data_IF_560136987866
#
_entry.id   IF_560136987866
#
_cell.length_a   1.000
_cell.length_b   1.000
_cell.length_c   1.000
_cell.angle_alpha   90.00
_cell.angle_beta   90.00
_cell.angle_gamma   90.00
#
_symmetry.space_group_name_H-M   'P 1'
#
loop_
_entity.id
_entity.type
_entity.pdbx_description
1 polymer ?
#
# COMPACT_ATOMS: atom_id res chain seq x y z
N UNK A 1 16.80 -14.12 -1.00
CA UNK A 1 15.86 -14.85 0.50
C UNK A 1 14.33 -14.52 -0.37
N UNK A 2 14.15 -13.11 0.18
CA UNK A 2 13.17 -12.75 -0.77
C UNK A 2 12.84 -12.14 -2.31
N UNK A 3 12.35 -12.07 -2.96
CA UNK A 3 12.17 -11.97 -4.18
C UNK A 3 11.13 -11.19 -4.92
N UNK A 4 9.84 -10.81 -4.59
CA UNK A 4 9.42 -10.11 -4.60
C UNK A 4 8.59 -9.21 -3.59
N UNK A 5 8.68 -8.15 -3.28
CA UNK A 5 8.40 -7.74 -1.62
C UNK A 5 7.39 -6.46 -2.20
N UNK A 6 6.10 -6.99 -1.61
CA UNK A 6 4.73 -5.80 -1.98
C UNK A 6 4.65 -4.73 -0.69
N UNK A 7 4.75 -3.77 -1.16
CA UNK A 7 4.85 -2.61 -0.52
C UNK A 7 3.08 -2.03 -0.58
N UNK A 8 2.57 -1.84 -0.14
CA UNK A 8 1.18 -0.76 0.45
C UNK A 8 1.23 0.52 0.56
N UNK A 9 0.85 1.13 -0.35
CA UNK A 9 0.43 3.20 0.27
C UNK A 9 -0.53 3.65 -0.02
N UNK A 10 -0.46 4.55 1.11
CA UNK A 10 -1.79 5.05 1.24
C UNK A 10 -1.65 6.61 1.05
N UNK A 11 -0.58 7.11 0.59
CA UNK A 11 0.08 8.54 1.12
C UNK A 11 0.24 8.94 2.39
N UNK A 12 0.22 7.96 3.48
CA UNK A 12 0.90 8.24 4.85
C UNK A 12 2.33 8.34 4.97
N UNK A 13 3.16 8.95 6.23
CA UNK A 13 4.19 9.12 6.16
C UNK A 13 4.51 7.71 6.57
N UNK A 14 4.06 7.06 7.06
CA UNK A 14 3.71 5.46 7.60
C UNK A 14 3.94 4.70 6.56
N UNK A 15 3.55 4.90 5.50
CA UNK A 15 3.55 4.05 4.44
C UNK A 15 4.98 4.08 3.37
N UNK A 16 5.21 5.71 3.46
CA UNK A 16 7.02 5.81 2.94
C UNK A 16 7.65 5.49 3.85
N UNK A 17 7.85 5.58 5.05
CA UNK A 17 9.12 4.62 5.82
C UNK A 17 8.70 3.14 5.70
N UNK A 18 7.64 2.87 5.57
CA UNK A 18 7.56 0.80 5.05
C UNK A 18 8.25 0.80 4.13
N UNK A 19 7.98 1.81 3.13
CA UNK A 19 8.98 1.83 1.67
C UNK A 19 10.58 1.93 1.52
N UNK A 20 10.70 2.80 2.66
CA UNK A 20 12.18 2.93 2.82
C UNK A 20 13.02 2.16 3.09
N UNK A 21 12.10 0.79 4.33
CA UNK A 21 12.89 0.01 5.01
C UNK A 21 12.65 -1.09 3.85
N UNK A 22 11.65 -1.30 2.96
CA UNK A 22 11.46 -2.02 2.01
C UNK A 22 12.94 -1.85 0.28
N UNK A 23 13.01 -0.72 0.18
CA UNK A 23 13.99 -0.54 -0.20
C UNK A 23 15.55 -0.94 0.00
N UNK A 24 15.78 -0.88 1.47
CA UNK A 24 17.17 -1.53 2.09
C UNK A 24 17.24 -2.99 1.74
N UNK A 25 16.09 -3.46 2.16
CA UNK A 25 16.09 -4.96 1.78
C UNK A 25 16.07 -5.49 0.43
N UNK A 26 15.45 -4.70 -0.58
CA UNK A 26 15.03 -4.71 -1.70
C UNK A 26 16.71 -4.59 -2.64
N UNK A 27 17.59 -3.92 -1.88
CA UNK A 27 19.20 -3.87 -2.24
C UNK A 27 19.62 -4.42 -1.88
N UNK A 28 19.77 -5.70 -0.42
CA UNK A 28 20.26 -6.28 -0.01
C UNK A 28 20.17 -8.13 -0.78
N UNK A 29 18.41 -8.21 -0.97
CA UNK A 29 18.08 -9.27 -1.61
C UNK A 29 18.09 -9.60 -2.97
N UNK A 30 18.11 -8.58 -3.99
CA UNK A 30 18.35 -8.06 -5.25
C UNK A 30 16.87 -8.30 -5.66
N UNK A 31 15.62 -8.22 -4.64
CA UNK A 31 14.44 -7.51 -4.84
C UNK A 31 13.58 -7.03 -5.72
N UNK A 32 13.20 -7.23 -6.78
CA UNK A 32 12.06 -6.51 -7.40
C UNK A 32 10.98 -5.86 -6.22
N UNK A 33 10.83 -4.55 -5.82
CA UNK A 33 9.36 -4.09 -4.99
C UNK A 33 7.94 -3.86 -6.23
N UNK A 34 7.00 -4.38 -5.52
CA UNK A 34 5.70 -4.29 -5.80
C UNK A 34 4.70 -3.28 -5.13
N UNK A 35 4.69 -1.61 -5.59
CA UNK A 35 4.05 -0.74 -5.17
C UNK A 35 2.60 -0.79 -4.95
N UNK A 36 1.51 -0.78 -4.22
CA UNK A 36 0.51 -1.22 -4.81
C UNK A 36 -0.32 0.17 -3.60
N UNK A 37 -1.18 0.80 -4.58
CA UNK A 37 -2.39 2.01 -3.97
C UNK A 37 -3.63 1.06 -4.49
N UNK A 38 -4.35 1.04 -2.98
CA UNK A 38 -5.93 0.19 -3.38
C UNK A 38 -7.02 1.43 -3.12
N UNK A 39 -7.23 1.64 -4.09
CA UNK A 39 -8.50 3.22 -4.20
C UNK A 39 -9.53 1.74 -3.37
N UNK A 40 -10.20 2.50 -2.87
CA UNK A 40 -11.50 1.55 -1.15
C UNK A 40 -12.62 2.42 -2.07
N UNK A 41 -12.99 1.01 -2.84
CA UNK A 41 -14.43 1.42 -3.22
C UNK A 41 -15.38 1.14 -2.59
N UNK A 42 -15.51 0.58 -0.99
CA UNK A 42 -16.43 0.45 -0.13
C UNK A 42 -16.63 1.75 0.07
N UNK A 43 -15.88 2.85 0.35
CA UNK A 43 -16.32 4.26 0.97
C UNK A 43 -16.37 4.80 -0.26
N UNK A 44 -16.22 4.82 -1.81
CA UNK A 44 -16.85 5.12 -2.95
C UNK A 44 -18.42 5.11 -3.32
N UNK A 45 -18.52 3.60 -2.64
CA UNK A 45 -20.54 2.87 -2.60
C UNK A 45 -21.10 3.65 -2.05
N UNK A 46 -20.87 4.62 -1.19
CA UNK A 46 -21.27 5.57 0.00
C UNK A 46 -21.86 6.66 -1.06
N UNK A 47 -21.29 6.72 -1.73
CA UNK A 47 -21.59 8.00 -2.93
C UNK A 47 -21.90 7.47 -4.05
N UNK A 48 -22.87 6.51 -4.42
CA UNK A 48 -23.43 5.63 -5.24
C UNK A 48 -24.20 6.85 -6.43
N UNK A 49 -24.56 6.23 -7.44
CA UNK A 49 -25.14 6.76 -8.32
C UNK A 49 -26.63 6.93 -8.05
N UNK A 50 -26.82 6.44 -7.99
CA UNK A 50 -28.26 6.02 -7.54
C UNK A 50 -28.92 7.02 -5.95
N UNK A 51 -27.63 6.79 -5.15
CA UNK A 51 -28.04 7.69 -4.23
C UNK A 51 -27.72 9.67 -4.49
N UNK A 52 -26.55 9.82 -4.98
CA UNK A 52 -26.50 10.88 -5.88
C UNK A 52 -26.04 11.58 -7.15
N UNK A 53 -26.40 10.74 -7.96
CA UNK A 53 -26.27 11.34 -9.30
C UNK A 53 -24.37 10.39 -9.81
N UNK A 54 -24.91 10.20 -11.24
CA UNK A 54 -23.67 9.35 -11.82
C UNK A 54 -22.51 10.53 -12.17
N UNK A 55 -22.53 12.03 -12.24
CA UNK A 55 -21.52 12.47 -12.36
C UNK A 55 -20.39 12.74 -11.30
N UNK A 56 -21.57 12.69 -10.16
CA UNK A 56 -20.56 12.79 -8.88
C UNK A 56 -19.71 11.74 -8.43
N UNK A 57 -20.14 10.81 -8.63
CA UNK A 57 -19.43 8.89 -8.44
C UNK A 57 -18.10 9.14 -9.61
N UNK A 58 -18.47 9.31 -10.56
CA UNK A 58 -17.40 9.97 -11.88
C UNK A 58 -16.10 10.56 -10.96
N UNK A 59 -16.61 11.99 -11.07
CA UNK A 59 -15.52 12.85 -10.58
C UNK A 59 -14.75 12.39 -9.53
N UNK A 60 -15.63 11.59 -7.82
CA UNK A 60 -15.03 11.14 -6.90
C UNK A 60 -14.02 9.88 -7.22
N UNK A 61 -14.22 9.34 -8.33
CA UNK A 61 -13.45 8.04 -8.79
C UNK A 61 -12.56 8.33 -9.91
N UNK A 62 -12.84 9.51 -10.23
CA UNK A 62 -11.39 10.42 -10.98
C UNK A 62 -10.19 10.99 -10.19
N UNK A 63 -10.75 11.88 -9.16
CA UNK A 63 -10.27 12.35 -8.00
C UNK A 63 -9.22 11.37 -7.09
N UNK A 64 -9.63 10.03 -7.05
CA UNK A 64 -8.99 9.20 -6.43
C UNK A 64 -8.06 8.38 -6.91
N UNK A 65 -8.43 7.82 -8.20
CA UNK A 65 -7.74 7.83 -9.71
C UNK A 65 -6.12 8.52 -9.57
N UNK A 66 -6.16 9.66 -9.50
CA UNK A 66 -5.38 11.04 -9.90
C UNK A 66 -4.37 10.79 -8.84
N UNK A 67 -4.84 11.25 -7.66
CA UNK A 67 -4.45 11.13 -6.09
C UNK A 67 -3.84 9.26 -5.93
N UNK A 68 -4.29 8.02 -6.40
CA UNK A 68 -3.71 7.08 -6.20
C UNK A 68 -2.40 7.04 -7.20
N UNK A 69 -2.24 7.92 -8.41
CA UNK A 69 -1.38 8.06 -9.52
C UNK A 69 -0.12 8.57 -8.79
N UNK A 70 -0.33 10.22 -8.31
CA UNK A 70 0.71 10.41 -7.36
C UNK A 70 1.14 9.86 -6.60
N UNK A 71 0.48 9.04 -5.50
CA UNK A 71 1.18 8.34 -4.53
C UNK A 71 1.86 7.07 -4.88
N UNK A 72 1.69 6.47 -5.81
CA UNK A 72 2.49 5.10 -6.82
C UNK A 72 4.03 6.23 -7.37
N UNK A 73 3.55 7.15 -7.71
CA UNK A 73 4.78 7.70 -8.31
C UNK A 73 5.56 8.45 -8.00
N UNK A 74 5.51 8.27 -6.54
CA UNK A 74 6.17 9.42 -5.34
C UNK A 74 6.86 7.82 -4.88
N UNK A 75 6.13 6.56 -4.83
CA UNK A 75 7.15 5.43 -4.08
C UNK A 75 7.66 5.12 -5.16
N UNK A 76 7.87 5.39 -6.17
CA UNK A 76 8.58 4.69 -7.86
C UNK A 76 9.38 5.32 -7.52
N UNK A 77 9.44 7.34 -7.62
CA UNK A 77 10.67 7.82 -7.72
C UNK A 77 11.66 7.36 -6.53
N UNK A 78 11.23 7.50 -5.37
CA UNK A 78 11.98 6.77 -4.13
C UNK A 78 12.73 4.90 -4.42
N UNK A 79 12.30 4.11 -5.06
CA UNK A 79 12.78 2.90 -4.75
C UNK A 79 13.89 3.24 -6.52
N UNK A 80 13.32 4.44 -7.44
CA UNK A 80 14.61 4.61 -8.71
C UNK A 80 15.42 5.15 -8.37
N UNK A 81 15.31 5.93 -7.14
CA UNK A 81 17.01 7.15 -6.62
C UNK A 81 18.00 6.08 -5.82
N UNK A 82 17.48 4.94 -5.55
CA UNK A 82 17.53 3.97 -4.66
C UNK A 82 18.13 2.89 -5.60
N UNK A 83 18.24 2.83 -7.22
CA UNK A 83 18.43 1.82 -7.93
C UNK A 83 17.46 0.52 -7.91
N UNK A 84 16.35 0.66 -7.33
CA UNK A 84 15.73 -0.49 -7.12
C UNK A 84 14.22 -0.82 -8.08
N UNK A 85 14.64 -2.00 -8.77
CA UNK A 85 13.29 -1.88 -9.68
C UNK A 85 12.00 -2.15 -9.02
N UNK A 86 11.01 -1.40 -9.44
CA UNK A 86 9.94 -1.49 -8.82
C UNK A 86 8.61 -1.32 -9.73
N UNK A 87 7.54 -1.92 -9.54
CA UNK A 87 6.04 -2.23 -10.48
C UNK A 87 5.08 -1.16 -9.69
N UNK A 88 4.40 -0.71 -10.27
CA UNK A 88 3.00 0.20 -9.52
C UNK A 88 2.45 -0.38 -10.00
N UNK A 89 0.95 -0.72 -8.94
CA UNK A 89 -0.37 -1.42 -8.82
C UNK A 89 -1.22 -0.60 -8.21
N UNK A 90 -2.04 -0.47 -9.44
CA UNK A 90 -3.72 0.54 -8.86
C UNK A 90 -4.72 -0.73 -8.49
N UNK A 91 -5.33 -0.32 -7.93
CA UNK A 91 -6.22 -1.53 -7.93
C UNK A 91 -7.66 -0.69 -7.48
N UNK A 92 -8.73 -0.98 -7.72
CA UNK A 92 -10.09 -0.64 -7.57
C UNK A 92 -10.72 -1.63 -6.61
N UNK A 93 -10.61 -1.73 -5.01
CA UNK A 93 -11.27 -2.70 -4.52
C UNK A 93 -11.34 -2.64 -2.76
N UNK A 94 -11.20 -3.75 -1.96
CA UNK A 94 -11.36 -3.36 -0.83
C UNK A 94 -9.76 -3.92 -0.42
N UNK A 95 -8.93 -2.80 0.51
CA UNK A 95 -7.22 -2.88 0.91
C UNK A 95 -7.42 -4.51 1.48
N UNK A 96 -8.07 -4.28 2.21
CA UNK A 96 -7.50 -5.74 3.42
C UNK A 96 -7.31 -7.15 2.40
N UNK A 97 -8.20 -7.13 1.65
CA UNK A 97 -8.51 -8.23 0.97
C UNK A 97 -7.53 -8.73 -0.18
N UNK A 98 -7.39 -7.39 -1.05
CA UNK A 98 -6.42 -6.91 -1.91
C UNK A 98 -4.95 -7.40 -1.69
N UNK A 99 -5.04 -6.51 -0.27
CA UNK A 99 -2.90 -6.79 0.35
C UNK A 99 -2.84 -8.38 0.87
N UNK A 100 -3.74 -8.86 1.64
CA UNK A 100 -3.78 -10.04 2.38
C UNK A 100 -3.42 -10.86 1.23
N UNK A 101 -4.76 -10.97 0.53
CA UNK A 101 -5.13 -12.51 -0.50
C UNK A 101 -5.15 -12.19 -1.97
N UNK A 102 -5.66 -11.46 -2.18
CA UNK A 102 -5.43 -11.11 -3.73
C UNK A 102 -4.68 -11.18 -4.90
N UNK A 103 -3.55 -10.26 -4.19
CA UNK A 103 -2.25 -9.31 -4.82
C UNK A 103 -1.24 -10.44 -4.88
N UNK A 104 -0.67 -10.90 -2.97
CA UNK A 104 0.64 -11.90 -3.34
C UNK A 104 0.24 -13.32 -4.07
N UNK A 105 -0.77 -13.89 -4.63
CA UNK A 105 -0.70 -14.95 -5.48
C UNK A 105 -0.11 -14.57 -7.51
N UNK A 106 -0.80 -13.47 -7.25
CA UNK A 106 -1.24 -13.07 -8.67
C UNK A 106 0.57 -12.28 -8.98
N UNK A 107 1.30 -11.59 -8.34
CA UNK A 107 2.72 -11.63 -8.38
C UNK A 107 3.64 -12.78 -8.07
N UNK A 108 3.22 -13.19 -7.15
CA UNK A 108 4.26 -14.66 -6.79
C UNK A 108 4.94 -13.60 -5.22
N UNK A 109 4.35 -12.97 -4.62
CA UNK A 109 4.73 -11.98 -3.74
C UNK A 109 5.30 -13.00 -2.46
N UNK A 110 6.45 -12.89 -1.82
CA UNK A 110 6.94 -13.63 -1.01
C UNK A 110 7.37 -12.46 0.27
N UNK A 111 7.04 -11.55 0.37
CA UNK A 111 6.71 -10.75 2.03
C UNK A 111 6.17 -9.52 1.41
N UNK A 112 5.23 -9.06 2.37
CA UNK A 112 4.66 -8.04 2.67
C UNK A 112 5.61 -7.01 3.97
N UNK A 113 5.67 -5.71 3.21
CA UNK A 113 6.41 -4.32 4.14
C UNK A 113 5.31 -3.64 4.22
N UNK A 114 4.92 -2.97 5.54
CA UNK A 114 3.72 -2.35 5.43
C UNK A 114 4.17 -1.43 7.05
N UNK A 115 3.74 -0.70 6.80
CA UNK A 115 3.43 0.54 7.79
C UNK A 115 2.58 0.02 9.63
N UNK A 116 2.98 0.85 10.33
CA UNK A 116 1.90 -0.12 11.66
C UNK A 116 0.85 0.85 11.43
N UNK A 117 0.34 1.41 10.89
CA UNK A 117 -0.73 2.33 10.78
C UNK A 117 -0.63 3.28 9.59
N UNK A 118 -1.91 3.80 8.79
CA UNK A 118 -2.17 3.92 7.98
C UNK A 118 -2.59 5.74 8.08
N UNK A 119 -3.27 6.57 7.31
CA UNK A 119 -3.94 7.76 7.26
C UNK A 119 -4.76 8.28 8.46
N UNK A 120 -5.22 6.93 8.79
CA UNK A 120 -6.51 7.16 10.07
C UNK A 120 -6.11 6.51 11.15
N UNK A 121 -4.46 6.82 11.75
CA UNK A 121 -4.13 6.63 12.67
C UNK A 121 -4.87 7.31 14.27
N UNK A 122 -5.39 6.90 14.86
CA UNK A 122 -6.09 7.62 16.09
C UNK A 122 -5.25 7.86 17.14
N UNK A 123 -4.02 6.52 17.31
CA UNK A 123 -3.31 6.25 18.35
C UNK A 123 -2.00 5.57 17.77
N UNK A 124 -0.52 5.88 18.31
CA UNK A 124 0.45 5.64 18.19
C UNK A 124 0.84 4.04 18.49
N UNK A 125 -0.32 3.53 19.32
CA UNK A 125 0.05 2.54 20.31
C UNK A 125 -0.44 1.27 19.01
N UNK A 126 -1.83 1.81 18.53
CA UNK A 126 -2.20 0.85 18.03
C UNK A 126 -1.93 0.37 16.32
N UNK A 127 -2.17 -1.04 16.54
CA UNK A 127 -1.79 -1.34 15.23
C UNK A 127 -3.36 -1.10 14.06
N UNK A 128 -3.22 -0.65 12.79
CA UNK A 128 -4.15 0.24 12.09
C UNK A 128 -4.63 -1.67 11.78
N UNK A 129 -6.65 -0.51 11.36
CA UNK A 129 -6.85 -1.91 10.79
C UNK A 129 -6.82 -3.17 10.15
N UNK A 130 -6.24 -2.22 9.21
CA UNK A 130 -5.50 -2.84 7.41
C UNK A 130 -4.24 -3.61 7.97
N UNK A 131 -3.54 -2.98 8.80
CA UNK A 131 -2.41 -3.86 9.02
C UNK A 131 -2.19 -4.95 9.79
N UNK A 132 -3.26 -5.22 11.00
CA UNK A 132 -3.73 -5.99 11.84
C UNK A 132 -4.79 -7.47 10.95
N UNK A 133 -5.25 -7.14 9.93
CA UNK A 133 -6.25 -8.11 8.77
C UNK A 133 -5.11 -8.54 8.04
N UNK A 134 -4.08 -8.20 7.71
CA UNK A 134 -3.08 -8.71 6.85
C UNK A 134 -2.28 -9.34 7.53
N UNK A 135 -1.54 -9.00 8.66
CA UNK A 135 -0.68 -9.94 9.62
C UNK A 135 -1.59 -11.16 9.57
N UNK A 136 -2.82 -11.10 10.11
CA UNK A 136 -3.82 -12.36 10.24
C UNK A 136 -3.91 -13.16 9.49
N UNK A 137 -4.52 -12.63 8.17
CA UNK A 137 -4.69 -13.41 6.79
C UNK A 137 -3.72 -13.60 5.88
N UNK A 138 -2.79 -12.82 5.94
CA UNK A 138 -1.91 -13.33 4.39
C UNK A 138 -0.88 -14.63 4.92
N UNK A 139 -0.62 -15.30 3.59
CA UNK A 139 -0.13 -16.36 3.97
C UNK A 139 1.41 -16.75 3.47
N UNK A 140 1.86 -14.78 3.14
CA UNK A 140 3.80 -14.71 2.88
C UNK A 140 3.70 -14.27 4.37
N UNK A 141 5.22 -14.09 4.30
CA UNK A 141 5.59 -13.51 5.67
C UNK A 141 5.21 -12.05 5.42
N UNK A 142 5.07 -11.07 6.63
CA UNK A 142 4.50 -9.56 6.57
C UNK A 142 5.36 -9.22 7.66
N UNK A 143 6.33 -8.06 7.56
CA UNK A 143 6.90 -7.02 8.31
C UNK A 143 6.29 -5.81 8.35
N UNK A 144 5.96 -5.48 10.14
CA UNK A 144 5.42 -4.44 9.96
C UNK A 144 6.52 -3.43 10.84
N UNK A 145 6.47 -2.18 10.29
CA UNK A 145 7.79 -1.00 10.03
C UNK A 145 7.06 -0.41 11.28
N UNK A 146 7.60 0.26 12.93
CA UNK A 146 7.06 1.07 13.87
C UNK A 146 7.89 2.00 13.49
N UNK A 147 6.72 3.20 13.19
CA UNK A 147 7.68 4.83 12.84
C UNK A 147 7.47 5.68 13.51
N UNK A 148 7.76 4.61 14.78
CA UNK A 148 8.55 5.78 16.64
C UNK A 148 9.86 6.48 15.65
N UNK A 149 9.98 7.62 15.15
CA UNK A 149 10.92 8.17 14.69
C UNK A 149 12.62 7.93 15.02
N UNK A 150 12.74 7.53 12.93
CA UNK A 150 13.87 7.43 12.70
C UNK A 150 14.40 8.41 13.13
N UNK A 151 15.33 8.38 13.59
CA UNK A 151 16.38 9.41 14.25
C UNK A 151 17.86 9.42 12.97
N UNK A 152 17.32 9.75 11.71
CA UNK A 152 17.71 10.13 10.58
C UNK A 152 18.54 8.50 10.09
#
# INVERSE_FOLDING_TARGET
MYQNILVPLDGSDNAYMALKHAVKLAQTFKSKLFLVNVIDITRLNAYSPAAYGGTLYTNLLKVAKDNSQDILDRGQQMASAAQVESLPIQVNSSPKASIATDIPPKYAIDLIVMGKSGTNAVSRILLGSTTAYVVQKAEVNVTVINTIDDPD
#
